data_IF_348545838325
#
_entry.id   IF_348545838325
#
_cell.length_a   1.000
_cell.length_b   1.000
_cell.length_c   1.000
_cell.angle_alpha   90.00
_cell.angle_beta   90.00
_cell.angle_gamma   90.00
#
_symmetry.space_group_name_H-M   'P 1'
#
loop_
_entity.id
_entity.type
_entity.pdbx_description
1 polymer ?
#
# COMPACT_ATOMS: atom_id res chain seq x y z
N UNK A 1 27.67 -4.92 2.83
CA UNK A 1 26.61 -4.40 4.01
C UNK A 1 25.61 -5.87 3.50
N UNK A 2 25.24 -6.44 5.19
CA UNK A 2 24.55 -7.21 4.87
C UNK A 2 23.10 -6.59 5.03
N UNK A 3 22.58 -7.27 4.09
CA UNK A 3 20.78 -6.99 3.78
C UNK A 3 20.50 -7.74 4.97
N UNK A 4 19.86 -7.60 5.90
CA UNK A 4 18.38 -7.95 7.40
C UNK A 4 17.28 -8.42 5.94
N UNK A 5 17.48 -9.60 5.94
CA UNK A 5 15.97 -10.31 4.93
C UNK A 5 15.45 -10.04 6.31
N UNK A 6 14.39 -9.13 6.86
CA UNK A 6 13.31 -9.01 7.80
C UNK A 6 12.81 -10.16 6.86
N UNK A 7 12.48 -11.82 7.03
CA UNK A 7 11.41 -12.69 6.78
C UNK A 7 10.28 -12.14 7.37
N UNK A 8 9.25 -11.05 6.78
CA UNK A 8 7.89 -11.24 6.66
C UNK A 8 7.67 -12.00 6.66
N UNK A 9 6.69 -12.31 7.96
CA UNK A 9 5.62 -13.91 7.69
C UNK A 9 4.48 -13.59 7.53
N UNK A 10 4.70 -13.79 6.21
CA UNK A 10 3.65 -14.15 5.03
C UNK A 10 1.84 -14.85 5.79
N UNK A 11 1.44 -14.15 6.96
CA UNK A 11 0.33 -15.17 7.21
C UNK A 11 -1.10 -14.62 7.66
N UNK A 12 -2.09 -14.51 7.34
CA UNK A 12 -3.49 -13.72 7.07
C UNK A 12 -3.04 -12.78 7.56
N UNK A 13 -3.28 -11.54 6.57
CA UNK A 13 -2.83 -10.21 6.49
C UNK A 13 -4.22 -9.84 7.20
N UNK A 14 -3.90 -8.83 7.78
CA UNK A 14 -5.25 -7.84 8.75
C UNK A 14 -5.64 -6.70 6.90
N UNK A 15 -6.71 -6.46 6.54
CA UNK A 15 -7.43 -5.50 5.64
C UNK A 15 -7.90 -4.39 6.14
N UNK A 16 -7.57 -3.38 6.71
CA UNK A 16 -8.68 -2.26 6.90
C UNK A 16 -9.48 -1.28 5.45
N UNK A 17 -10.80 -1.83 5.30
CA UNK A 17 -11.47 -1.33 3.72
C UNK A 17 -11.69 -2.63 3.43
N UNK A 18 -13.00 -2.81 2.98
CA UNK A 18 -13.35 -4.39 2.51
C UNK A 18 -13.97 -3.58 0.74
N UNK A 19 -13.96 -2.75 0.36
CA UNK A 19 -14.14 -2.19 -0.79
C UNK A 19 -14.10 -3.09 -1.98
N UNK A 20 -13.65 -2.59 -3.27
CA UNK A 20 -13.46 -2.83 -4.35
C UNK A 20 -11.84 -3.08 -4.37
N UNK A 21 -11.32 -1.99 -3.96
CA UNK A 21 -9.49 -1.86 -3.70
C UNK A 21 -8.93 -3.31 -2.47
N UNK A 22 -10.26 -2.91 -1.47
CA UNK A 22 -9.58 -3.90 -0.45
C UNK A 22 -10.02 -5.28 -1.09
N UNK A 23 -10.73 -5.34 -1.33
CA UNK A 23 -10.92 -6.95 -2.33
C UNK A 23 -9.80 -7.32 -3.36
N UNK A 24 -9.50 -6.30 -3.84
CA UNK A 24 -8.79 -7.03 -5.38
C UNK A 24 -7.39 -7.10 -4.64
N UNK A 25 -6.81 -6.39 -3.35
CA UNK A 25 -6.01 -6.59 -2.72
C UNK A 25 -5.48 -7.75 -2.18
N UNK A 26 -6.38 -8.31 -1.22
CA UNK A 26 -6.79 -9.72 -0.70
C UNK A 26 -6.25 -10.71 -1.82
N UNK A 27 -7.23 -10.56 -3.16
CA UNK A 27 -6.88 -11.68 -4.01
C UNK A 27 -5.30 -11.57 -4.69
N UNK A 28 -4.73 -10.34 -4.65
CA UNK A 28 -3.10 -10.33 -5.06
C UNK A 28 -2.28 -10.68 -4.16
N UNK A 29 -2.59 -11.01 -2.35
CA UNK A 29 -1.82 -11.05 -1.20
C UNK A 29 -2.46 -12.63 -1.22
N UNK A 30 -3.43 -12.97 -1.20
CA UNK A 30 -3.79 -14.40 -1.93
C UNK A 30 -2.73 -15.54 -2.75
N UNK A 31 -2.77 -15.19 -4.21
CA UNK A 31 -2.26 -15.24 -4.88
C UNK A 31 -0.83 -15.47 -5.17
N UNK A 32 -0.34 -14.11 -4.07
CA UNK A 32 1.63 -14.43 -3.94
C UNK A 32 1.51 -14.84 -2.68
N UNK A 33 1.33 -15.95 -1.87
CA UNK A 33 1.58 -16.71 -0.72
C UNK A 33 1.11 -16.06 0.66
N UNK A 34 0.25 -15.15 0.33
CA UNK A 34 -0.18 -14.65 2.01
C UNK A 34 -1.00 -14.61 2.37
N UNK A 35 -1.48 -15.59 1.96
CA UNK A 35 -2.84 -16.66 3.02
C UNK A 35 -4.23 -15.75 2.67
N UNK A 36 -4.97 -16.00 3.04
CA UNK A 36 -6.31 -15.30 3.76
C UNK A 36 -6.19 -14.46 4.32
N UNK A 37 -6.54 -12.94 3.62
CA UNK A 37 -7.46 -12.27 4.39
C UNK A 37 -8.22 -11.84 5.19
N UNK A 38 -8.28 -11.44 6.59
CA UNK A 38 -9.56 -10.99 7.62
C UNK A 38 -9.36 -9.39 7.36
N UNK A 39 -10.59 -8.71 7.35
CA UNK A 39 -11.11 -7.39 6.91
C UNK A 39 -11.99 -6.40 8.31
N UNK A 40 -10.98 -5.75 8.14
CA UNK A 40 -12.16 -4.41 8.80
C UNK A 40 -12.84 -3.09 8.21
N UNK A 41 -13.78 -2.97 8.27
CA UNK A 41 -14.77 -2.22 7.59
C UNK A 41 -16.57 -2.02 8.09
N UNK A 42 -16.56 -0.78 8.57
CA UNK A 42 -17.66 -0.31 9.00
C UNK A 42 -19.11 -0.66 8.40
N UNK A 43 -18.76 -0.88 7.12
CA UNK A 43 -20.29 -0.76 5.99
C UNK A 43 -20.31 -2.36 5.33
N UNK A 44 -19.37 -3.18 5.17
CA UNK A 44 -19.06 -4.55 4.69
C UNK A 44 -19.37 -5.75 5.17
N UNK A 45 -20.11 -6.57 4.73
CA UNK A 45 -20.67 -7.93 5.37
C UNK A 45 -19.19 -8.80 5.61
N UNK A 46 -19.41 -9.50 6.72
CA UNK A 46 -18.85 -10.77 6.60
C UNK A 46 -16.66 -10.23 6.84
N UNK A 47 -16.86 -8.87 7.76
CA UNK A 47 -15.50 -8.24 8.38
C UNK A 47 -15.54 -9.03 9.78
N UNK A 48 -14.11 -9.08 10.17
CA UNK A 48 -14.06 -9.53 11.95
C UNK A 48 -14.22 -8.45 12.53
N UNK A 49 -14.70 -7.04 12.09
CA UNK A 49 -15.04 -5.94 13.03
C UNK A 49 -15.38 -4.59 12.41
N UNK A 50 -15.15 -3.23 12.74
CA UNK A 50 -14.98 -1.90 11.94
C UNK A 50 -13.82 -1.37 11.75
N UNK A 51 -13.36 -0.40 11.51
CA UNK A 51 -11.95 0.04 11.08
C UNK A 51 -11.26 0.64 12.13
N UNK A 52 -12.44 0.64 13.04
CA UNK A 52 -11.44 1.36 14.85
C UNK A 52 -11.18 -0.27 15.05
N UNK A 53 -12.02 -1.28 15.00
CA UNK A 53 -11.41 -2.44 15.95
C UNK A 53 -10.36 -3.00 16.07
N UNK A 54 -9.11 -2.48 15.20
CA UNK A 54 -7.79 -3.30 14.83
C UNK A 54 -7.21 -3.21 16.55
N UNK A 55 -7.59 -2.53 17.45
CA UNK A 55 -6.84 -2.48 18.84
C UNK A 55 -7.37 -3.92 19.75
N UNK A 56 -8.57 -4.46 19.01
CA UNK A 56 -9.01 -5.43 19.68
C UNK A 56 -7.67 -6.54 20.18
N UNK A 57 -7.77 -7.09 21.60
CA UNK A 57 -6.60 -8.28 21.39
C UNK A 57 -7.13 -9.62 21.21
N UNK A 58 -7.71 -9.69 20.52
CA UNK A 58 -8.72 -10.72 19.72
C UNK A 58 -8.03 -10.55 17.69
N UNK A 59 -7.51 -9.92 17.65
CA UNK A 59 -7.07 -9.04 16.23
C UNK A 59 -5.72 -8.52 16.46
N UNK A 60 -5.42 -8.08 17.43
CA UNK A 60 -3.68 -7.56 17.34
C UNK A 60 -3.17 -9.18 18.08
N UNK A 61 -2.38 -9.04 17.09
CA UNK A 61 -0.92 -10.47 17.36
C UNK A 61 0.30 -9.20 16.70
N UNK A 62 1.08 -9.58 17.90
CA UNK A 62 2.33 -8.55 17.24
C UNK A 62 3.04 -9.10 16.04
N UNK A 63 3.37 -8.16 15.19
CA UNK A 63 3.95 -8.90 13.46
C UNK A 63 2.93 -9.40 13.01
N UNK A 64 1.74 -9.22 13.23
CA UNK A 64 0.66 -9.57 12.09
C UNK A 64 0.81 -8.14 11.01
N UNK A 65 0.70 -8.63 9.54
CA UNK A 65 1.01 -8.05 8.40
C UNK A 65 -0.63 -7.14 8.62
N UNK A 66 -0.50 -5.83 8.18
CA UNK A 66 -1.67 -5.15 8.14
C UNK A 66 -1.56 -4.10 6.88
N UNK A 67 -2.22 -3.98 6.24
CA UNK A 67 -3.07 -3.08 4.88
C UNK A 67 -4.09 -2.07 5.38
N UNK A 68 -3.84 -0.67 4.39
CA UNK A 68 -5.35 0.03 4.70
C UNK A 68 -5.64 0.12 2.85
N UNK A 69 -6.52 -0.73 2.98
CA UNK A 69 -7.14 -0.18 1.30
C UNK A 69 -8.38 0.47 0.72
N UNK A 70 -7.77 1.53 1.51
CA UNK A 70 -9.20 3.07 1.25
C UNK A 70 -8.30 3.80 0.10
N UNK A 71 -9.24 4.21 -0.52
CA UNK A 71 -9.15 5.11 -1.52
C UNK A 71 -9.18 6.92 -0.16
N UNK A 72 -9.77 7.29 0.48
CA UNK A 72 -9.26 8.10 1.18
C UNK A 72 -8.00 8.45 1.89
N UNK A 73 -7.50 9.23 0.93
CA UNK A 73 -5.19 9.38 1.54
C UNK A 73 -5.45 9.54 2.81
N UNK A 74 -6.19 10.57 2.70
CA UNK A 74 -5.72 11.15 4.26
C UNK A 74 -6.11 10.04 6.00
N UNK A 75 -7.49 9.60 5.98
CA UNK A 75 -7.37 8.30 6.41
C UNK A 75 -6.74 7.06 6.31
N UNK A 76 -6.15 6.89 4.96
CA UNK A 76 -5.80 5.50 5.29
C UNK A 76 -4.27 6.04 5.89
N UNK A 77 -3.48 7.24 5.84
CA UNK A 77 -2.25 7.63 6.46
C UNK A 77 -2.51 7.66 7.95
N UNK A 78 -4.07 8.08 8.32
CA UNK A 78 -3.70 7.84 9.61
C UNK A 78 -4.12 6.34 10.63
N UNK A 79 -5.01 5.85 9.70
CA UNK A 79 -4.72 4.35 10.06
C UNK A 79 -3.52 3.69 9.57
N UNK A 80 -2.84 3.87 9.23
CA UNK A 80 -1.73 3.42 9.03
C UNK A 80 -0.24 3.47 10.26
N UNK A 81 -0.48 4.72 10.15
CA UNK A 81 0.32 5.51 11.74
C UNK A 81 -0.21 4.58 13.03
N UNK A 82 -1.56 4.40 13.02
CA UNK A 82 -2.14 3.76 14.20
C UNK A 82 -2.28 1.90 14.22
N UNK A 83 -2.22 1.81 13.42
CA UNK A 83 -1.92 -0.08 13.22
C UNK A 83 -0.01 -0.20 13.85
N UNK A 84 0.67 0.69 13.00
CA UNK A 84 2.24 1.02 13.11
C UNK A 84 2.18 0.93 14.84
N UNK A 85 1.41 2.32 15.80
CA UNK A 85 1.31 2.25 16.96
C UNK A 85 0.63 0.71 17.85
N UNK A 86 0.21 0.26 17.09
CA UNK A 86 -0.75 -0.84 17.78
C UNK A 86 0.38 -2.10 17.76
N UNK A 87 1.41 -2.16 17.36
CA UNK A 87 2.42 -2.83 17.18
C UNK A 87 1.86 -4.10 15.63
N UNK A 88 1.14 -3.64 15.02
CA UNK A 88 1.14 -4.21 12.96
C UNK A 88 2.59 -4.10 12.70
N UNK A 89 2.71 -5.20 11.56
CA UNK A 89 3.63 -4.98 10.88
C UNK A 89 3.25 -4.22 9.45
N UNK A 90 3.27 -2.80 8.99
CA UNK A 90 2.66 -2.00 8.36
C UNK A 90 3.58 -2.39 6.77
N UNK A 91 3.75 -4.09 5.76
CA UNK A 91 4.74 -3.93 4.88
C UNK A 91 4.77 -3.23 3.55
N UNK A 92 5.44 -2.63 2.87
CA UNK A 92 5.45 -2.85 1.78
C UNK A 92 4.69 -3.88 0.66
N UNK A 93 3.76 -4.01 0.05
CA UNK A 93 3.16 -4.86 -0.84
C UNK A 93 3.47 -4.66 -2.44
N UNK A 94 4.24 -5.40 -3.26
CA UNK A 94 5.26 -5.28 -4.52
C UNK A 94 4.74 -6.59 -5.09
N UNK A 95 3.37 -6.34 -5.60
CA UNK A 95 2.91 -7.33 -6.43
C UNK A 95 4.50 -8.22 -7.73
N UNK A 96 4.23 -9.50 -7.72
CA UNK A 96 5.39 -9.77 -8.54
C UNK A 96 5.37 -9.67 -10.30
N UNK A 97 4.22 -9.19 -10.54
CA UNK A 97 3.95 -8.88 -11.92
C UNK A 97 4.33 -6.85 -11.90
N UNK A 98 4.93 -6.49 -10.78
CA UNK A 98 5.18 -5.09 -11.22
C UNK A 98 6.41 -5.13 -11.21
N UNK A 99 7.48 -3.80 -11.71
CA UNK A 99 8.65 -3.34 -12.05
C UNK A 99 8.82 -2.45 -11.15
N UNK A 100 9.91 -2.89 -10.28
CA UNK A 100 10.36 -1.43 -9.41
C UNK A 100 11.77 -1.71 -9.32
N UNK A 101 12.36 -0.43 -9.24
CA UNK A 101 14.46 -0.04 -9.49
C UNK A 101 14.89 -0.35 -8.07
N UNK A 102 16.16 -1.25 -7.80
CA UNK A 102 16.61 -1.71 -6.76
C UNK A 102 16.91 -0.49 -5.91
N UNK A 103 16.56 1.09 -6.58
CA UNK A 103 17.53 1.94 -6.16
C UNK A 103 16.04 2.77 -5.63
N UNK A 104 14.59 2.49 -6.25
CA UNK A 104 13.95 2.97 -5.92
C UNK A 104 13.66 3.21 -3.89
N UNK A 105 13.35 4.13 -3.54
CA UNK A 105 12.90 4.08 -1.85
C UNK A 105 11.45 4.19 -1.42
N UNK A 106 10.71 2.85 -0.84
CA UNK A 106 9.42 2.65 -0.66
C UNK A 106 9.06 3.09 0.66
N UNK A 107 8.53 3.69 1.59
CA UNK A 107 8.30 4.05 2.98
C UNK A 107 6.96 2.66 3.33
N UNK A 108 6.80 2.62 4.75
CA UNK A 108 5.97 1.51 4.91
C UNK A 108 4.58 1.78 4.72
N UNK A 109 3.93 0.71 3.94
CA UNK A 109 2.39 0.64 3.59
C UNK A 109 1.93 0.92 2.70
N UNK A 110 3.06 1.14 1.71
CA UNK A 110 3.07 1.22 0.01
C UNK A 110 2.66 0.09 -0.51
N UNK A 111 1.86 0.22 -1.57
CA UNK A 111 1.13 -0.94 -1.92
C UNK A 111 1.34 -0.71 -3.84
N UNK A 112 2.35 -1.21 -4.35
CA UNK A 112 2.38 -1.81 -5.98
C UNK A 112 2.06 -2.54 -6.36
N UNK A 113 0.86 -2.20 -7.45
CA UNK A 113 -0.12 -3.38 -7.66
C UNK A 113 0.73 -3.74 -9.43
N UNK A 114 -0.39 -5.11 -9.81
CA UNK A 114 0.29 -5.73 -11.38
C UNK A 114 0.37 -4.53 -12.22
N UNK A 115 1.79 -4.78 -12.97
CA UNK A 115 1.69 -3.69 -14.19
C UNK A 115 2.40 -2.64 -13.93
N UNK A 116 2.48 -2.20 -12.58
CA UNK A 116 3.09 -0.77 -12.52
C UNK A 116 4.39 -0.34 -12.23
N UNK A 117 4.84 0.37 -12.97
CA UNK A 117 6.37 0.85 -12.68
C UNK A 117 6.86 1.43 -11.78
N UNK A 118 8.13 1.66 -10.97
CA UNK A 118 8.80 2.12 -10.43
C UNK A 118 10.24 3.09 -10.80
N UNK A 119 10.82 3.91 -11.21
CA UNK A 119 11.94 4.08 -11.53
C UNK A 119 13.00 4.30 -10.53
N UNK A 120 14.45 4.40 -11.61
CA UNK A 120 15.42 4.35 -10.54
C UNK A 120 15.42 5.63 -9.40
N UNK A 121 15.82 5.38 -8.55
CA UNK A 121 15.78 6.93 -7.54
C UNK A 121 14.58 7.29 -7.30
N UNK A 122 13.36 6.56 -7.49
CA UNK A 122 12.11 7.68 -7.16
C UNK A 122 12.32 7.00 -5.29
N UNK A 123 10.99 8.31 -5.24
CA UNK A 123 10.98 7.96 -3.37
C UNK A 123 9.41 8.02 -3.36
N UNK A 124 8.78 7.12 -2.54
CA UNK A 124 7.37 7.02 -2.60
C UNK A 124 7.09 7.25 -0.54
N UNK A 125 6.98 8.02 -0.24
CA UNK A 125 6.19 8.32 1.04
C UNK A 125 5.08 7.14 1.54
N UNK A 126 5.68 7.26 2.51
CA UNK A 126 4.04 6.05 3.62
C UNK A 126 2.90 6.44 2.57
N UNK A 127 2.20 5.00 2.90
CA UNK A 127 1.15 4.65 2.25
C UNK A 127 0.84 5.13 0.77
N UNK A 128 1.63 5.12 0.18
CA UNK A 128 1.28 5.49 -1.38
C UNK A 128 0.82 4.21 -2.37
N UNK A 129 -0.32 4.71 -2.79
CA UNK A 129 -0.83 3.64 -3.98
C UNK A 129 -0.25 3.71 -5.56
N UNK A 130 0.38 2.66 -5.84
CA UNK A 130 0.72 3.04 -7.74
C UNK A 130 -0.25 1.67 -8.00
N UNK A 131 -1.35 1.83 -8.63
CA UNK A 131 -2.46 1.37 -9.11
C UNK A 131 -2.12 0.47 -10.26
N UNK A 132 -2.38 -0.35 -10.81
CA UNK A 132 -2.44 -1.23 -12.14
C UNK A 132 -2.07 -0.48 -13.05
N UNK A 133 -1.08 -0.75 -13.76
CA UNK A 133 -0.48 0.12 -15.47
C UNK A 133 0.34 1.48 -14.92
N UNK A 134 0.28 2.11 -13.41
CA UNK A 134 0.80 3.39 -13.14
C UNK A 134 2.29 3.48 -13.44
N UNK A 135 2.76 4.39 -13.69
CA UNK A 135 4.13 4.41 -13.86
C UNK A 135 4.63 5.98 -13.03
N UNK A 136 5.27 5.51 -12.52
CA UNK A 136 6.19 6.41 -11.47
C UNK A 136 7.78 6.34 -11.84
N UNK A 137 8.22 7.58 -13.04
CA UNK A 137 9.34 7.68 -13.44
C UNK A 137 10.49 7.70 -12.54
N UNK A 138 11.58 7.84 -13.14
CA UNK A 138 13.74 7.84 -12.27
C UNK A 138 13.25 9.59 -11.58
N UNK A 139 13.64 9.50 -10.25
CA UNK A 139 13.72 10.12 -10.00
C UNK A 139 12.35 11.45 -9.12
N UNK A 140 11.35 10.94 -9.45
CA UNK A 140 10.62 11.30 -8.90
C UNK A 140 9.81 11.26 -7.93
N UNK A 141 8.89 12.10 -7.11
CA UNK A 141 9.03 12.43 -4.99
C UNK A 141 7.51 12.47 -5.12
N UNK A 142 7.23 11.38 -4.62
CA UNK A 142 5.56 11.69 -4.03
C UNK A 142 5.30 11.63 -2.64
N UNK A 143 4.93 12.21 -2.52
CA UNK A 143 4.45 12.38 -0.43
C UNK A 143 3.36 11.28 -0.15
N UNK A 144 3.38 11.43 1.47
CA UNK A 144 3.34 10.42 2.23
C UNK A 144 1.38 10.14 1.49
N UNK A 145 0.72 8.98 0.86
CA UNK A 145 -0.20 8.71 0.88
C UNK A 145 -0.67 9.22 -0.63
N UNK A 146 -0.06 9.57 -1.32
CA UNK A 146 -0.48 9.63 -2.99
C UNK A 146 -0.80 8.29 -3.29
N UNK A 147 -1.92 8.76 -4.31
CA UNK A 147 -2.48 7.51 -4.92
C UNK A 147 -2.41 8.11 -6.30
N UNK A 148 -1.61 7.07 -6.97
CA UNK A 148 -1.60 7.04 -8.57
C UNK A 148 -2.68 5.94 -9.17
N UNK A 149 -3.73 6.72 -9.77
CA UNK A 149 -4.88 5.90 -10.34
C UNK A 149 -4.27 4.82 -11.22
N UNK A 150 -4.96 4.05 -11.71
CA UNK A 150 -4.78 3.05 -12.62
C UNK A 150 -4.64 3.72 -14.51
N UNK A 151 -2.91 3.60 -14.46
CA UNK A 151 -2.64 4.18 -15.97
C UNK A 151 -1.72 5.80 -15.77
N UNK A 152 -1.67 6.05 -14.38
CA UNK A 152 -1.45 7.50 -14.40
C UNK A 152 -0.13 7.70 -14.72
N UNK A 153 0.60 8.56 -14.75
CA UNK A 153 2.18 8.58 -15.18
C UNK A 153 2.71 9.95 -13.88
N UNK A 154 3.29 9.39 -13.23
CA UNK A 154 4.15 11.05 -12.99
C UNK A 154 5.71 10.96 -13.51
N UNK A 155 6.00 11.82 -14.74
CA UNK A 155 7.25 11.75 -14.81
C UNK A 155 8.42 12.05 -14.09
N UNK A 156 9.52 11.75 -15.14
CA UNK A 156 11.07 11.71 -13.75
C UNK A 156 10.97 13.07 -13.81
N UNK A 157 11.51 12.92 -11.83
CA UNK A 157 12.08 14.23 -11.13
C UNK A 157 10.38 15.10 -11.46
N UNK A 158 9.49 14.59 -11.17
CA UNK A 158 8.19 15.03 -10.89
C UNK A 158 8.05 15.00 -9.29
N UNK A 159 7.80 16.27 -8.53
CA UNK A 159 7.06 15.75 -7.59
C UNK A 159 5.32 16.25 -7.27
N UNK A 160 4.61 14.90 -6.53
CA UNK A 160 3.51 15.31 -6.46
C UNK A 160 3.26 14.98 -4.64
N UNK A 161 2.63 16.12 -4.04
CA UNK A 161 2.33 16.87 -2.64
C UNK A 161 1.78 15.51 -1.83
N UNK A 162 2.39 15.68 -0.73
CA UNK A 162 0.99 14.41 0.46
C UNK A 162 -0.49 14.39 0.06
N UNK A 163 -0.72 13.11 0.28
CA UNK A 163 -2.15 12.98 -0.09
C UNK A 163 -3.39 13.31 -1.19
N UNK A 164 -2.44 13.83 -2.19
CA UNK A 164 -2.64 13.90 -3.94
C UNK A 164 -3.42 12.62 -4.42
N UNK A 165 -4.08 13.07 -5.31
CA UNK A 165 -4.54 12.03 -5.99
C UNK A 165 -4.00 12.18 -7.62
N UNK A 166 -3.25 11.06 -8.44
CA UNK A 166 -3.00 11.15 -9.67
C UNK A 166 -4.63 10.69 -10.51
N UNK A 167 -5.35 11.17 -11.10
CA UNK A 167 -6.48 10.54 -11.83
C UNK A 167 -6.27 9.61 -13.16
N UNK A 168 -6.62 8.37 -12.94
CA UNK A 168 -6.23 7.45 -14.37
C UNK A 168 -6.18 8.13 -15.91
N UNK A 169 -5.06 8.02 -16.19
CA UNK A 169 -4.18 8.19 -17.24
C UNK A 169 -4.38 9.74 -17.40
N UNK A 170 -4.02 10.13 -15.94
CA UNK A 170 -3.07 11.70 -15.81
C UNK A 170 -2.15 11.69 -15.72
N UNK A 171 -1.33 12.82 -16.48
CA UNK A 171 0.37 13.01 -16.62
C UNK A 171 0.53 14.03 -15.84
N UNK A 172 1.56 13.81 -14.87
CA UNK A 172 1.86 14.82 -13.82
C UNK A 172 3.75 15.08 -14.61
N UNK A 173 3.62 16.82 -14.61
CA UNK A 173 4.95 16.96 -15.01
C UNK A 173 5.87 17.95 -14.22
N UNK A 174 6.82 17.81 -14.37
CA UNK A 174 8.06 18.66 -13.18
C UNK A 174 7.14 20.93 -13.43
#
# INVERSE_FOLDING_TARGET
>A
MAFISISITKNHPLILGKGGFGRQLADWLSAEGWGEAEFLDDNAPGCVGGLRDYADPKLLKPGRPAFVALGDNPLRVELLQKLAAAGYDTPVFISDMAAVSPSAVLEPGCVILPQAYVGADAHLGVGCIINGGAIVDHNAVLGRGVHVAPGGIVKAGAEVEALAKVDSGEIVRK
#
